data_IF_455755912816
#
_entry.id   IF_455755912816
#
_cell.length_a   1.000
_cell.length_b   1.000
_cell.length_c   1.000
_cell.angle_alpha   90.00
_cell.angle_beta   90.00
_cell.angle_gamma   90.00
#
_symmetry.space_group_name_H-M   'P 1'
#
loop_
_entity.id
_entity.type
_entity.pdbx_description
1 polymer ?
#
# COMPACT_ATOMS: atom_id res chain seq x y z
N UNK A 1 17.68 -50.79 -32.71
CA UNK A 1 16.72 -49.60 -33.45
C UNK A 1 15.65 -49.77 -32.28
N UNK A 2 15.47 -48.77 -32.18
CA UNK A 2 13.76 -48.68 -31.07
C UNK A 2 14.42 -48.37 -29.85
N UNK A 3 14.63 -47.06 -29.67
CA UNK A 3 14.06 -45.74 -28.79
C UNK A 3 13.43 -46.05 -27.80
N UNK A 4 14.20 -45.42 -26.78
CA UNK A 4 14.83 -44.29 -26.30
C UNK A 4 13.52 -43.39 -25.77
N UNK A 5 12.68 -43.43 -24.44
CA UNK A 5 11.88 -42.52 -24.63
C UNK A 5 12.21 -42.14 -22.75
N UNK A 6 13.20 -40.88 -22.76
CA UNK A 6 13.35 -39.76 -21.79
C UNK A 6 12.00 -39.05 -21.04
N UNK A 7 11.74 -39.67 -20.06
CA UNK A 7 10.55 -39.38 -19.48
C UNK A 7 11.40 -38.11 -18.29
N UNK A 8 11.80 -37.19 -18.80
CA UNK A 8 12.08 -35.80 -17.78
C UNK A 8 10.59 -35.25 -16.84
N UNK A 9 11.23 -35.86 -15.52
CA UNK A 9 10.13 -35.37 -14.45
C UNK A 9 10.79 -33.89 -14.28
N UNK A 10 9.60 -33.48 -15.11
CA UNK A 10 9.43 -32.21 -14.52
C UNK A 10 8.75 -31.19 -13.64
N UNK A 11 9.85 -31.39 -12.60
CA UNK A 11 9.31 -30.58 -10.96
C UNK A 11 8.81 -29.27 -11.45
N UNK A 12 7.41 -28.93 -11.54
CA UNK A 12 7.25 -27.68 -11.39
C UNK A 12 6.92 -27.33 -10.08
N UNK A 13 7.63 -26.67 -9.50
CA UNK A 13 8.01 -25.88 -8.01
C UNK A 13 6.96 -24.96 -8.58
N UNK A 14 5.69 -24.94 -8.23
CA UNK A 14 5.01 -23.76 -7.98
C UNK A 14 5.46 -23.08 -6.78
N UNK A 15 6.03 -22.11 -6.76
CA UNK A 15 6.51 -20.83 -6.01
C UNK A 15 4.98 -20.20 -5.54
N UNK A 16 4.41 -20.78 -4.25
CA UNK A 16 3.66 -19.91 -3.88
C UNK A 16 4.21 -18.52 -3.74
N UNK A 17 2.67 -18.10 -4.44
CA UNK A 17 3.13 -16.39 -4.73
C UNK A 17 3.13 -15.74 -3.43
N UNK A 18 4.35 -14.69 -3.74
CA UNK A 18 4.69 -13.72 -2.39
C UNK A 18 3.55 -13.15 -2.27
N UNK A 19 3.07 -13.78 -1.30
CA UNK A 19 2.22 -12.50 -0.30
C UNK A 19 2.47 -11.31 -0.26
N UNK A 20 1.95 -10.30 0.04
CA UNK A 20 1.94 -8.62 -0.30
C UNK A 20 2.40 -8.53 1.87
N UNK A 21 3.55 -7.89 1.54
CA UNK A 21 4.31 -7.43 3.00
C UNK A 21 2.92 -5.96 3.06
N UNK A 22 1.95 -6.34 2.59
CA UNK A 22 1.09 -5.17 2.59
C UNK A 22 0.00 -4.62 3.57
N UNK A 23 0.46 -5.92 4.71
CA UNK A 23 -0.93 -6.34 5.98
C UNK A 23 -0.68 -4.57 6.66
N UNK A 24 -1.40 -3.88 7.24
CA UNK A 24 -1.49 -3.39 8.51
C UNK A 24 -1.37 -3.80 9.73
N UNK A 25 -0.77 -3.34 11.02
CA UNK A 25 -0.63 -3.61 11.83
C UNK A 25 0.74 -4.60 12.11
N UNK A 26 0.01 -5.50 13.61
CA UNK A 26 0.82 -6.68 13.67
C UNK A 26 0.33 -7.78 12.94
N UNK A 27 0.79 -8.58 12.68
CA UNK A 27 0.92 -10.18 12.42
C UNK A 27 2.18 -11.00 13.05
N UNK A 28 1.62 -11.83 13.63
CA UNK A 28 2.56 -12.90 13.75
C UNK A 28 2.47 -14.22 13.96
N UNK A 29 3.09 -15.54 13.61
CA UNK A 29 2.98 -16.78 14.37
C UNK A 29 4.00 -16.80 14.43
N UNK A 30 4.48 -18.29 14.78
CA UNK A 30 5.87 -18.82 15.11
C UNK A 30 6.82 -18.87 13.72
N UNK A 31 6.70 -18.59 12.45
CA UNK A 31 7.45 -18.72 11.52
C UNK A 31 7.87 -17.32 11.20
N UNK A 32 6.83 -16.49 11.41
CA UNK A 32 6.88 -15.10 10.78
C UNK A 32 5.66 -13.80 11.76
N UNK A 33 6.91 -13.10 12.13
CA UNK A 33 6.49 -11.80 12.53
C UNK A 33 6.30 -10.83 11.47
N UNK A 34 5.21 -9.65 11.70
CA UNK A 34 5.49 -8.48 10.85
C UNK A 34 4.53 -7.47 11.44
N UNK A 35 5.42 -6.44 11.73
CA UNK A 35 4.25 -4.99 11.99
C UNK A 35 4.36 -3.60 11.11
N UNK A 36 3.47 -3.37 11.05
CA UNK A 36 3.16 -1.99 10.21
C UNK A 36 2.82 -1.23 10.98
N UNK A 37 3.15 0.23 10.72
CA UNK A 37 2.69 1.39 11.57
C UNK A 37 2.40 2.45 11.10
N UNK A 38 1.45 3.33 10.77
CA UNK A 38 0.74 4.27 9.90
C UNK A 38 0.22 5.67 11.04
N UNK A 39 -0.54 6.44 10.38
CA UNK A 39 -1.23 7.22 10.72
C UNK A 39 -2.17 7.01 11.40
N UNK A 40 -2.84 5.63 11.17
CA UNK A 40 -3.96 5.08 12.20
C UNK A 40 -3.43 4.36 13.50
N UNK A 41 -2.24 4.53 13.73
CA UNK A 41 -1.70 3.41 14.76
C UNK A 41 -1.68 4.81 15.96
N UNK A 42 -2.44 4.42 16.95
CA UNK A 42 -2.55 5.30 17.98
C UNK A 42 -1.67 4.60 19.00
N UNK A 43 -1.17 5.81 20.06
CA UNK A 43 -0.20 4.99 21.35
C UNK A 43 -0.64 4.16 22.06
N UNK A 44 -2.11 3.85 22.20
CA UNK A 44 -2.70 2.44 22.77
C UNK A 44 -2.28 1.18 21.65
N UNK A 45 -3.15 1.86 20.89
CA UNK A 45 -2.49 0.69 19.55
C UNK A 45 -1.05 -0.17 19.30
N UNK A 46 0.08 1.06 19.86
CA UNK A 46 1.58 0.37 19.88
C UNK A 46 1.92 -0.17 20.97
N UNK A 47 1.16 0.00 21.97
CA UNK A 47 1.62 -0.35 23.70
C UNK A 47 0.84 -1.84 23.28
N UNK A 48 0.09 -2.31 22.56
CA UNK A 48 -0.23 -3.05 22.51
C UNK A 48 0.35 -4.19 21.43
N UNK A 49 1.04 -3.76 20.88
CA UNK A 49 1.91 -4.36 19.63
C UNK A 49 3.38 -4.50 20.52
N UNK A 50 3.74 -3.61 21.35
CA UNK A 50 4.99 -3.87 22.31
C UNK A 50 4.58 -5.28 23.17
N UNK A 51 3.62 -5.60 23.96
CA UNK A 51 3.13 -6.67 24.55
C UNK A 51 3.05 -7.65 24.05
N UNK A 52 2.49 -7.56 23.06
CA UNK A 52 2.26 -8.30 22.09
C UNK A 52 3.40 -9.45 21.85
N UNK A 53 4.74 -8.34 21.21
CA UNK A 53 5.52 -8.72 20.41
C UNK A 53 7.25 -9.02 21.34
N UNK A 54 6.67 -8.76 22.83
CA UNK A 54 7.50 -9.70 23.98
C UNK A 54 7.55 -11.32 23.99
N UNK A 55 6.43 -11.73 23.41
CA UNK A 55 6.43 -13.00 23.29
C UNK A 55 7.45 -13.76 22.08
N UNK A 56 7.87 -13.03 20.83
CA UNK A 56 8.72 -13.23 20.28
C UNK A 56 9.92 -12.76 20.51
N UNK A 57 10.63 -12.29 22.01
CA UNK A 57 11.45 -12.02 22.04
C UNK A 57 11.65 -10.28 21.36
N UNK A 58 10.74 -9.53 20.82
CA UNK A 58 11.14 -9.03 20.04
C UNK A 58 10.73 -7.33 20.73
N UNK A 59 11.67 -6.20 20.94
CA UNK A 59 11.15 -5.18 21.45
C UNK A 59 11.08 -4.30 20.48
N UNK A 60 10.30 -3.52 20.74
CA UNK A 60 9.93 -1.69 19.40
C UNK A 60 9.47 -0.94 20.52
N UNK A 61 10.35 0.43 20.19
CA UNK A 61 10.59 1.77 20.30
C UNK A 61 10.01 2.47 18.97
N UNK A 62 9.49 4.00 19.52
CA UNK A 62 8.96 4.88 18.50
C UNK A 62 9.52 5.87 19.24
N UNK A 63 10.33 6.52 18.47
CA UNK A 63 11.57 7.40 18.94
C UNK A 63 10.97 9.11 18.47
N UNK A 64 11.19 9.68 18.78
CA UNK A 64 10.89 10.93 18.61
C UNK A 64 9.15 11.07 18.01
N UNK A 65 8.09 10.29 18.69
CA UNK A 65 6.90 10.31 17.46
C UNK A 65 5.91 11.49 18.04
N UNK A 66 5.83 12.04 16.67
CA UNK A 66 4.66 13.33 16.66
C UNK A 66 3.37 13.00 16.34
N UNK A 67 2.25 13.69 16.99
CA UNK A 67 1.10 13.53 17.02
C UNK A 67 0.06 14.83 17.00
N UNK A 68 -0.79 14.63 15.73
CA UNK A 68 -1.80 15.44 15.52
C UNK A 68 -2.81 15.82 17.26
N UNK A 69 -3.66 16.92 17.09
CA UNK A 69 -4.52 17.05 18.38
C UNK A 69 -5.75 15.88 18.39
N UNK A 70 -5.58 15.31 17.71
CA UNK A 70 -6.91 14.25 17.45
C UNK A 70 -6.29 12.92 17.53
N UNK A 71 -4.28 12.96 18.05
CA UNK A 71 -4.05 11.63 18.61
C UNK A 71 -3.57 10.66 17.50
N UNK A 72 -3.68 11.53 16.27
CA UNK A 72 -2.79 10.67 14.76
C UNK A 72 -1.09 10.85 14.83
N UNK A 73 -0.88 9.85 14.55
CA UNK A 73 0.79 9.89 14.39
C UNK A 73 0.95 10.14 13.12
N UNK A 74 2.10 11.51 13.14
CA UNK A 74 2.69 12.03 11.80
C UNK A 74 3.79 12.13 11.30
N UNK A 75 4.72 11.77 12.70
CA UNK A 75 5.99 11.09 12.43
C UNK A 75 6.52 10.24 13.50
N UNK A 76 7.66 9.61 13.22
CA UNK A 76 8.60 9.11 14.57
C UNK A 76 9.45 8.44 13.63
N UNK A 77 10.19 7.71 14.47
CA UNK A 77 11.16 6.34 14.05
C UNK A 77 11.34 5.72 15.18
N UNK A 78 10.58 4.03 13.95
CA UNK A 78 10.64 2.97 14.42
C UNK A 78 11.86 2.65 15.23
N UNK A 79 11.95 1.92 16.14
CA UNK A 79 13.05 1.32 16.29
C UNK A 79 13.05 0.07 16.74
N UNK A 80 13.44 -1.78 16.25
CA UNK A 80 13.22 -2.47 16.59
C UNK A 80 14.43 -3.25 16.80
N UNK A 81 14.22 -3.72 18.20
CA UNK A 81 15.67 -5.24 18.68
C UNK A 81 14.77 -6.59 18.83
N UNK A 82 15.39 -7.66 17.89
CA UNK A 82 14.42 -8.89 18.06
C UNK A 82 15.63 -9.68 19.16
N UNK A 83 16.43 -9.30 19.85
CA UNK A 83 17.31 -9.95 20.81
C UNK A 83 17.84 -11.33 20.30
N UNK A 84 17.94 -11.30 19.28
CA UNK A 84 18.84 -12.90 18.39
C UNK A 84 19.57 -12.32 17.53
N UNK A 85 20.64 -11.00 17.36
CA UNK A 85 21.10 -10.58 16.69
C UNK A 85 20.60 -9.45 15.86
N UNK A 86 19.10 -9.30 15.38
CA UNK A 86 18.76 -8.37 14.36
C UNK A 86 18.14 -7.28 14.91
N UNK A 87 18.83 -6.32 14.28
CA UNK A 87 17.93 -5.12 14.83
C UNK A 87 18.11 -3.93 13.97
N UNK A 88 17.35 -2.93 13.65
CA UNK A 88 16.46 -2.15 12.83
C UNK A 88 15.76 -0.57 13.28
N UNK A 89 15.84 0.28 12.25
CA UNK A 89 15.42 1.47 12.44
C UNK A 89 14.69 2.28 11.41
N UNK A 90 13.53 3.01 11.08
CA UNK A 90 12.96 3.19 10.28
C UNK A 90 12.60 4.81 10.85
N UNK A 91 12.66 6.08 10.06
CA UNK A 91 11.73 6.94 10.48
C UNK A 91 11.01 7.11 9.20
N UNK A 92 9.66 7.46 9.97
CA UNK A 92 8.48 7.65 9.03
C UNK A 92 7.61 8.72 9.31
N UNK A 93 7.43 9.18 8.05
CA UNK A 93 6.04 10.67 8.26
C UNK A 93 5.05 10.14 6.90
N UNK A 94 3.86 10.03 7.90
CA UNK A 94 2.67 10.05 7.51
C UNK A 94 1.31 11.29 6.85
N UNK A 95 1.68 11.49 6.25
CA UNK A 95 0.86 12.25 4.95
C UNK A 95 -0.57 12.07 4.42
N UNK A 96 -0.46 10.27 4.20
CA UNK A 96 -1.58 9.87 3.51
C UNK A 96 -1.88 8.53 4.36
N UNK A 97 -2.92 7.74 3.98
CA UNK A 97 -3.36 6.80 4.56
C UNK A 97 -2.73 5.52 4.10
N UNK A 98 -1.44 5.81 3.03
CA UNK A 98 -0.92 4.98 2.07
C UNK A 98 0.91 4.46 2.58
N UNK A 99 1.05 6.01 3.86
CA UNK A 99 2.25 5.88 4.22
C UNK A 99 2.12 4.93 5.61
N UNK A 100 3.32 4.16 5.73
CA UNK A 100 3.42 3.58 6.68
C UNK A 100 4.77 3.10 6.72
N UNK A 101 5.19 2.66 8.31
CA UNK A 101 6.69 2.01 8.17
C UNK A 101 6.69 0.67 9.47
N UNK A 102 7.36 -0.29 8.84
CA UNK A 102 7.55 -1.50 10.05
C UNK A 102 8.48 -2.49 9.93
N UNK A 103 8.28 -3.54 9.90
CA UNK A 103 9.68 -4.55 9.88
C UNK A 103 8.96 -6.03 9.88
N UNK A 104 9.44 -7.34 9.26
CA UNK A 104 9.67 -8.12 9.69
C UNK A 104 10.49 -9.35 9.99
N UNK A 105 10.13 -9.98 10.74
CA UNK A 105 11.06 -10.99 10.55
C UNK A 105 10.87 -12.14 10.61
N UNK A 106 11.62 -13.42 9.72
CA UNK A 106 11.29 -14.86 9.52
C UNK A 106 11.99 -15.71 10.35
N UNK A 107 11.24 -16.35 11.07
CA UNK A 107 12.53 -17.67 11.63
C UNK A 107 12.66 -18.86 10.80
N UNK A 108 11.88 -19.26 9.74
CA UNK A 108 12.00 -20.21 8.79
C UNK A 108 13.24 -20.48 8.39
N UNK A 109 13.77 -21.96 8.67
CA UNK A 109 15.41 -21.82 8.46
C UNK A 109 15.54 -21.85 7.13
N UNK A 110 16.68 -21.19 6.50
CA UNK A 110 16.74 -21.37 5.01
C UNK A 110 16.25 -20.05 4.70
N UNK A 111 15.20 -19.17 4.91
CA UNK A 111 15.04 -18.41 4.54
C UNK A 111 15.80 -17.04 3.79
N UNK A 112 15.85 -16.55 2.93
CA UNK A 112 16.92 -15.72 2.03
C UNK A 112 16.84 -14.20 2.23
N UNK A 113 15.91 -14.04 3.76
CA UNK A 113 16.18 -12.65 4.27
C UNK A 113 15.41 -12.76 5.57
N UNK A 114 15.81 -13.05 6.51
CA UNK A 114 15.50 -13.37 7.95
C UNK A 114 15.03 -12.25 8.78
N UNK A 115 15.04 -10.97 8.57
CA UNK A 115 14.70 -9.66 9.09
C UNK A 115 15.29 -8.18 7.89
N UNK A 116 14.34 -7.32 8.24
CA UNK A 116 14.03 -6.36 6.96
C UNK A 116 13.22 -5.16 7.79
N UNK A 117 13.55 -3.97 7.27
CA UNK A 117 12.76 -2.56 7.72
C UNK A 117 12.07 -2.67 6.43
N UNK A 118 10.70 -2.09 6.24
CA UNK A 118 9.76 -2.18 5.57
C UNK A 118 9.23 -0.86 5.00
N UNK A 119 9.20 0.21 4.16
CA UNK A 119 8.41 1.12 3.10
C UNK A 119 7.23 0.87 2.89
N UNK A 120 6.91 1.96 2.21
CA UNK A 120 5.12 1.48 1.28
C UNK A 120 5.42 1.13 0.05
N UNK A 121 4.88 0.34 -0.23
CA UNK A 121 5.27 -0.86 -1.36
C UNK A 121 4.79 0.56 -2.57
N UNK A 122 5.91 0.56 -3.73
CA UNK A 122 5.63 1.70 -4.48
C UNK A 122 4.09 1.16 -5.03
N UNK A 123 3.23 2.44 -5.47
CA UNK A 123 1.77 1.83 -5.87
C UNK A 123 1.84 0.49 -7.17
N UNK A 124 1.06 0.12 -6.66
CA UNK A 124 1.30 -1.04 -7.95
C UNK A 124 0.86 -0.21 -9.58
N UNK A 125 1.98 -0.50 -10.26
CA UNK A 125 1.71 -0.09 -11.48
C UNK A 125 0.35 0.10 -12.17
N UNK A 126 -0.74 0.73 -12.35
CA UNK A 126 -1.93 0.27 -12.37
C UNK A 126 -1.89 -0.66 -13.82
N UNK A 127 -2.28 -2.49 -13.18
CA UNK A 127 -2.12 -3.55 -14.24
C UNK A 127 -2.76 -3.00 -15.75
N UNK A 128 -2.21 -3.53 -16.63
CA UNK A 128 -2.98 -3.52 -18.14
C UNK A 128 -4.33 -3.51 -17.81
N UNK A 129 -4.53 -4.70 -17.77
CA UNK A 129 -6.34 -4.80 -17.22
C UNK A 129 -6.87 -3.54 -16.45
N UNK A 130 -6.87 -3.08 -15.75
CA UNK A 130 -7.17 -1.76 -14.47
C UNK A 130 -7.10 -0.47 -15.29
N UNK A 131 -6.43 -0.31 -16.82
CA UNK A 131 -6.08 0.63 -17.77
C UNK A 131 -6.71 0.40 -18.54
N UNK A 132 -6.91 -0.79 -19.10
CA UNK A 132 -8.16 -0.94 -19.65
C UNK A 132 -9.77 -1.25 -19.23
N UNK A 133 -10.06 -1.60 -18.05
CA UNK A 133 -11.41 -1.07 -17.45
C UNK A 133 -11.79 0.05 -17.72
N UNK A 134 -10.37 1.36 -17.21
CA UNK A 134 -10.85 2.75 -17.14
C UNK A 134 -10.79 3.31 -18.81
N UNK A 135 -10.37 2.73 -19.60
CA UNK A 135 -10.22 3.35 -20.98
C UNK A 135 -11.64 2.43 -21.60
N UNK A 136 -12.37 1.27 -21.31
CA UNK A 136 -13.21 1.15 -21.75
C UNK A 136 -14.96 1.66 -21.53
N UNK A 137 -14.43 2.02 -20.14
CA UNK A 137 -15.38 2.91 -19.03
C UNK A 137 -15.36 4.29 -19.79
N UNK A 138 -14.54 4.74 -20.34
CA UNK A 138 -14.93 6.01 -20.94
C UNK A 138 -15.41 6.11 -22.36
N UNK A 139 -15.10 5.11 -22.89
CA UNK A 139 -15.34 4.84 -24.26
C UNK A 139 -16.88 4.01 -24.27
N UNK A 140 -17.56 3.63 -23.08
CA UNK A 140 -19.27 3.37 -23.15
C UNK A 140 -19.67 4.36 -23.80
N UNK A 141 -21.01 4.78 -24.74
CA UNK A 141 -21.50 5.52 -25.47
C UNK A 141 -22.52 5.99 -24.42
N UNK A 142 -22.49 6.68 -24.34
CA UNK A 142 -23.72 7.73 -23.30
C UNK A 142 -24.91 7.51 -24.35
N UNK A 143 -25.36 6.21 -23.80
CA UNK A 143 -26.65 6.23 -23.86
C UNK A 143 -27.71 7.19 -23.49
N UNK A 144 -27.61 8.28 -24.55
CA UNK A 144 -29.03 9.26 -24.37
C UNK A 144 -30.39 8.51 -23.85
N UNK A 145 -31.16 8.51 -22.73
CA UNK A 145 -32.33 8.72 -22.56
C UNK A 145 -32.47 10.06 -22.77
N UNK A 146 -32.56 10.94 -23.85
CA UNK A 146 -33.18 12.60 -23.61
C UNK A 146 -32.58 13.37 -24.95
N UNK A 147 -34.14 12.76 -25.25
CA UNK A 147 -34.28 13.61 -26.62
C UNK A 147 -33.49 15.03 -26.25
N UNK A 148 -32.58 16.07 -27.83
CA UNK A 148 -32.51 17.30 -27.91
C UNK A 148 -33.61 17.99 -28.37
N UNK A 149 -34.03 18.84 -27.22
CA UNK A 149 -34.96 19.60 -27.94
C UNK A 149 -33.81 20.95 -27.83
N UNK A 150 -33.91 21.18 -29.73
CA UNK A 150 -33.36 22.26 -30.54
C UNK A 150 -34.81 22.84 -30.29
N UNK A 151 -34.07 24.20 -29.26
CA UNK A 151 -34.91 25.60 -28.87
C UNK A 151 -34.37 26.26 -30.19
N UNK A 152 -35.15 26.38 -31.19
CA UNK A 152 -34.98 27.60 -32.14
C UNK A 152 -34.91 28.67 -31.25
N UNK A 153 -34.21 29.23 -30.82
CA UNK A 153 -34.27 30.76 -30.67
C UNK A 153 -33.72 31.57 -32.16
N UNK A 154 -35.19 32.18 -32.50
CA UNK A 154 -34.79 33.07 -33.84
C UNK A 154 -33.92 34.33 -33.75
N UNK A 155 -33.23 34.61 -34.79
CA UNK A 155 -32.21 35.94 -34.77
C UNK A 155 -33.64 36.93 -34.23
N UNK A 156 -33.19 37.86 -33.33
CA UNK A 156 -33.70 39.18 -33.85
C UNK A 156 -32.02 40.51 -33.52
N UNK A 157 -31.85 40.65 -34.34
CA UNK A 157 -31.15 42.04 -34.61
C UNK A 157 -31.29 43.45 -33.86
N UNK A 158 -30.63 44.03 -33.15
CA UNK A 158 -29.82 45.63 -33.04
C UNK A 158 -28.75 45.93 -32.15
N UNK A 159 -27.80 45.88 -32.71
CA UNK A 159 -27.09 47.06 -32.66
C UNK A 159 -26.85 47.92 -31.51
N UNK A 160 -26.03 48.10 -30.66
CA UNK A 160 -25.08 49.12 -30.61
C UNK A 160 -23.90 49.18 -29.10
N UNK A 161 -22.64 49.47 -30.57
CA UNK A 161 -21.41 49.59 -29.70
C UNK A 161 -21.66 51.04 -28.75
N UNK A 162 -20.74 50.94 -27.95
CA UNK A 162 -19.61 51.89 -27.27
C UNK A 162 -18.61 51.45 -26.60
N UNK A 163 -17.35 52.22 -26.56
CA UNK A 163 -15.78 52.06 -26.27
C UNK A 163 -15.81 52.51 -24.62
N UNK A 164 -15.23 52.37 -23.73
CA UNK A 164 -14.85 53.00 -22.38
C UNK A 164 -14.17 52.79 -21.97
N UNK A 165 -12.57 52.68 -22.39
CA UNK A 165 -11.55 52.92 -21.68
C UNK A 165 -11.64 54.06 -20.35
N UNK A 166 -11.43 53.70 -19.40
CA UNK A 166 -10.34 54.78 -18.09
C UNK A 166 -9.54 54.26 -17.40
#
# INVERSE_FOLDING_TARGET
>A
MKQLFITLLLVIIAIPATSQICKRGLSANKDVVTLTIDRNTTSASFEKYQKELKRFNIEITLIEPQFTSEGRLTSGTLYVDCKDGFTGSLPGTFQSSKDFIGFYRIYTKGAKYSFGMVKPCPPEKPSSASIMKKVEKMLEPVVGGGTPIIEKNDVNKDTTVTAGTK
#
